data_IF_660694230742
#
_entry.id   IF_660694230742
#
_cell.length_a   1.000
_cell.length_b   1.000
_cell.length_c   1.000
_cell.angle_alpha   90.00
_cell.angle_beta   90.00
_cell.angle_gamma   90.00
#
_symmetry.space_group_name_H-M   'P 1'
#
loop_
_entity.id
_entity.type
_entity.pdbx_description
1 polymer ?
#
# COMPACT_ATOMS: atom_id res chain seq x y z
N UNK A 1 -9.80 -46.57 0.69
CA UNK A 1 -9.24 -47.05 2.16
C UNK A 1 -9.19 -45.05 2.22
N UNK A 2 -9.58 -45.25 3.46
CA UNK A 2 -9.17 -43.34 4.01
C UNK A 2 -7.77 -43.14 4.04
N UNK A 3 -7.45 -41.91 3.39
CA UNK A 3 -5.83 -41.17 3.56
C UNK A 3 -5.91 -40.72 4.94
N UNK A 4 -5.34 -41.34 5.59
CA UNK A 4 -5.01 -41.29 7.10
C UNK A 4 -3.58 -40.71 7.00
N UNK A 5 -3.55 -39.78 6.44
CA UNK A 5 -1.81 -38.38 6.52
C UNK A 5 -1.90 -37.82 7.76
N UNK A 6 -1.70 -38.72 8.79
CA UNK A 6 -1.48 -37.84 10.32
C UNK A 6 -0.78 -36.64 9.71
N UNK A 7 -1.16 -35.35 10.79
CA UNK A 7 -0.62 -33.88 9.87
C UNK A 7 1.06 -34.32 10.62
N UNK A 8 2.00 -33.68 9.43
CA UNK A 8 3.39 -34.43 9.81
C UNK A 8 3.70 -33.63 11.45
N UNK A 9 4.66 -33.77 12.03
CA UNK A 9 4.54 -33.35 13.50
C UNK A 9 5.49 -31.77 12.91
N UNK A 10 5.47 -31.23 12.93
CA UNK A 10 6.18 -29.59 13.01
C UNK A 10 7.71 -30.07 13.14
N UNK A 11 8.73 -29.61 12.81
CA UNK A 11 10.07 -29.65 13.35
C UNK A 11 10.35 -28.61 14.14
N UNK A 12 11.63 -28.41 14.98
CA UNK A 12 11.85 -27.20 16.08
C UNK A 12 12.59 -25.89 14.85
N UNK A 13 12.86 -26.48 13.78
CA UNK A 13 12.92 -25.23 13.16
C UNK A 13 11.69 -24.31 12.59
N UNK A 14 10.80 -25.48 11.78
CA UNK A 14 9.43 -24.84 12.00
C UNK A 14 8.59 -23.95 12.84
N UNK A 15 8.54 -24.66 14.04
CA UNK A 15 8.04 -23.83 15.11
C UNK A 15 8.72 -22.73 15.56
N UNK A 16 9.68 -22.52 15.68
CA UNK A 16 10.26 -21.26 16.02
C UNK A 16 10.25 -20.03 15.01
N UNK A 17 10.18 -20.81 13.50
CA UNK A 17 9.47 -19.63 12.30
C UNK A 17 7.92 -19.24 12.80
N UNK A 18 7.25 -19.89 13.21
CA UNK A 18 5.69 -19.65 13.18
C UNK A 18 5.66 -18.67 14.20
N UNK A 19 6.79 -19.01 15.46
CA UNK A 19 6.58 -18.14 16.51
C UNK A 19 7.10 -16.66 15.99
N UNK A 20 8.26 -16.44 15.50
CA UNK A 20 8.77 -15.03 14.60
C UNK A 20 7.48 -14.77 14.27
N UNK A 21 6.97 -15.66 12.95
CA UNK A 21 5.47 -14.82 12.35
C UNK A 21 4.77 -14.23 13.08
N UNK A 22 4.24 -15.41 14.13
CA UNK A 22 3.49 -14.61 15.43
C UNK A 22 3.45 -13.39 16.01
N UNK A 23 4.92 -13.16 16.21
CA UNK A 23 5.78 -12.26 16.96
C UNK A 23 5.48 -10.74 16.01
N UNK A 24 5.77 -10.84 14.62
CA UNK A 24 5.80 -10.16 13.59
C UNK A 24 4.58 -9.44 13.10
N UNK A 25 3.43 -10.32 13.25
CA UNK A 25 2.02 -10.05 13.30
C UNK A 25 1.72 -8.89 14.29
N UNK A 26 1.98 -9.84 15.75
CA UNK A 26 1.40 -9.18 17.16
C UNK A 26 2.38 -8.01 17.20
N UNK A 27 3.52 -7.52 17.25
CA UNK A 27 4.04 -6.32 17.53
C UNK A 27 4.78 -5.32 16.22
N UNK A 28 3.60 -5.81 14.93
CA UNK A 28 3.84 -4.76 13.69
C UNK A 28 4.34 -3.63 13.85
N UNK A 29 3.42 -2.54 14.60
CA UNK A 29 3.52 -1.60 15.00
C UNK A 29 4.66 -1.27 15.54
N UNK A 30 5.42 -1.42 16.19
CA UNK A 30 6.29 -1.11 17.63
C UNK A 30 7.51 -1.56 16.78
N UNK A 31 7.68 -2.60 16.08
CA UNK A 31 9.09 -3.20 15.12
C UNK A 31 8.79 -2.53 14.03
N UNK A 32 7.85 -1.50 13.36
CA UNK A 32 7.52 -0.97 12.51
C UNK A 32 8.88 0.59 12.93
N UNK A 33 8.68 0.92 13.53
CA UNK A 33 8.69 2.46 14.61
C UNK A 33 10.11 2.12 15.06
N UNK A 34 10.63 1.04 15.55
CA UNK A 34 11.91 1.16 15.88
C UNK A 34 12.93 0.83 14.87
N UNK A 35 12.14 -0.08 13.63
CA UNK A 35 12.92 -0.31 12.67
C UNK A 35 13.50 1.02 11.89
N UNK A 36 12.73 1.95 11.85
CA UNK A 36 13.26 3.35 11.14
C UNK A 36 14.31 4.02 11.87
N UNK A 37 15.12 3.24 13.17
CA UNK A 37 16.25 3.90 14.04
C UNK A 37 17.17 3.61 13.40
N UNK A 38 17.05 1.94 12.67
CA UNK A 38 18.53 1.39 11.43
C UNK A 38 18.69 3.03 10.49
N UNK A 39 17.79 3.63 10.21
CA UNK A 39 18.24 4.35 8.86
C UNK A 39 18.32 6.08 9.43
N UNK A 40 19.23 6.27 10.03
CA UNK A 40 19.46 7.79 10.64
C UNK A 40 20.03 8.29 9.18
N UNK A 41 20.36 8.12 8.04
CA UNK A 41 20.40 8.82 7.26
C UNK A 41 19.46 9.47 5.96
N UNK A 42 18.61 8.75 6.50
CA UNK A 42 17.22 8.55 5.80
C UNK A 42 16.25 9.83 6.15
N UNK A 43 15.95 10.28 5.37
CA UNK A 43 14.57 11.50 4.89
C UNK A 43 13.32 10.24 5.69
N UNK A 44 12.79 10.83 7.04
CA UNK A 44 11.97 10.65 7.65
C UNK A 44 10.46 11.67 7.28
N UNK A 45 9.37 11.22 6.56
CA UNK A 45 8.45 11.94 6.32
C UNK A 45 7.49 12.44 7.31
N UNK A 46 7.22 13.62 7.40
CA UNK A 46 6.63 14.66 8.94
C UNK A 46 7.19 14.22 9.83
N UNK A 47 8.30 13.35 10.21
CA UNK A 47 8.31 12.75 11.51
C UNK A 47 7.76 11.80 11.64
N UNK A 48 7.60 11.29 10.54
CA UNK A 48 7.03 9.65 10.76
C UNK A 48 8.18 8.37 10.53
N UNK A 49 7.38 7.07 11.00
CA UNK A 49 8.75 6.40 10.83
C UNK A 49 8.77 5.80 9.21
N UNK A 50 8.04 6.52 7.98
CA UNK A 50 7.95 6.17 6.65
C UNK A 50 9.12 7.51 6.15
N UNK A 51 10.35 6.22 5.50
CA UNK A 51 11.30 6.32 5.04
C UNK A 51 11.52 6.85 3.44
N UNK A 52 12.07 8.16 3.18
CA UNK A 52 11.97 8.38 1.66
C UNK A 52 13.32 9.33 1.40
N UNK A 53 13.20 9.48 0.40
CA UNK A 53 14.01 10.75 -1.03
C UNK A 53 13.91 11.92 -1.15
N UNK A 54 14.84 12.88 -1.24
CA UNK A 54 14.68 14.43 -1.31
C UNK A 54 13.89 14.25 -2.93
N UNK A 55 13.98 13.44 -4.22
CA UNK A 55 13.50 13.31 -5.34
C UNK A 55 11.84 12.56 -5.37
N UNK A 56 11.46 11.89 -4.15
CA UNK A 56 10.28 11.68 -3.64
C UNK A 56 9.39 12.66 -2.83
N UNK A 57 9.33 13.36 -2.60
CA UNK A 57 8.81 14.17 -1.91
C UNK A 57 8.38 15.63 -2.86
N UNK A 58 7.50 16.06 -3.58
CA UNK A 58 7.66 17.41 -4.57
C UNK A 58 7.22 17.93 -3.18
N UNK A 59 7.60 19.43 -3.24
CA UNK A 59 7.66 20.64 -2.81
C UNK A 59 5.93 21.21 -2.62
N UNK A 60 4.77 20.79 -4.01
CA UNK A 60 3.60 21.26 -3.24
C UNK A 60 3.06 19.71 -4.49
N UNK A 61 2.07 19.64 -3.47
CA UNK A 61 0.84 18.51 -4.29
C UNK A 61 1.02 18.74 -5.86
N UNK A 62 1.56 16.99 -6.53
CA UNK A 62 1.21 17.29 -7.64
C UNK A 62 -0.35 16.82 -8.12
N UNK A 63 -0.84 17.66 -9.27
CA UNK A 63 -1.81 16.88 -10.08
C UNK A 63 -1.67 15.42 -10.29
N UNK A 64 -2.21 14.38 -9.98
CA UNK A 64 -2.14 13.14 -10.31
C UNK A 64 -1.12 12.45 -11.87
N UNK A 65 -2.17 13.39 -12.93
CA UNK A 65 -1.69 12.97 -14.55
C UNK A 65 -0.53 14.12 -14.58
N UNK A 66 -0.26 14.68 -13.96
CA UNK A 66 1.30 15.40 -14.32
C UNK A 66 1.94 14.17 -13.65
N UNK A 67 2.29 13.06 -13.27
CA UNK A 67 2.99 12.36 -12.77
C UNK A 67 3.26 11.29 -14.17
N UNK A 68 4.44 11.18 -15.00
CA UNK A 68 4.44 10.63 -16.25
C UNK A 68 4.99 9.42 -15.78
N UNK A 69 4.26 7.62 -16.18
CA UNK A 69 4.65 6.34 -15.98
C UNK A 69 5.74 6.17 -17.48
N UNK A 70 6.66 5.23 -17.30
CA UNK A 70 7.40 4.93 -18.36
C UNK A 70 7.32 3.22 -17.70
N UNK A 71 7.25 2.80 -18.75
CA UNK A 71 7.42 1.34 -18.64
C UNK A 71 9.06 1.17 -19.51
N UNK A 72 9.61 0.17 -18.64
CA UNK A 72 11.34 -0.28 -19.09
C UNK A 72 11.40 -1.49 -19.04
N UNK A 73 11.29 -2.40 -19.83
CA UNK A 73 11.23 -3.67 -19.76
C UNK A 73 12.93 -4.02 -19.48
N UNK A 74 13.79 -3.75 -20.19
CA UNK A 74 14.82 -4.47 -20.23
C UNK A 74 15.93 -3.18 -19.01
N UNK A 75 15.49 -3.34 -18.19
CA UNK A 75 16.24 -3.84 -16.84
C UNK A 75 17.11 -4.17 -16.81
N UNK A 76 18.15 -3.45 -16.31
CA UNK A 76 19.84 -4.53 -15.17
C UNK A 76 18.75 -5.34 -14.33
N UNK A 77 19.77 -6.73 -14.40
CA UNK A 77 19.11 -7.65 -13.06
C UNK A 77 19.21 -6.73 -11.92
N UNK A 78 18.54 -7.49 -10.90
CA UNK A 78 18.72 -7.27 -9.63
C UNK A 78 20.22 -8.10 -8.82
N UNK A 79 20.63 -7.31 -7.52
CA UNK A 79 22.15 -8.17 -7.11
C UNK A 79 21.00 -9.38 -6.39
N UNK A 80 21.94 -10.58 -6.12
CA UNK A 80 21.13 -11.89 -5.44
C UNK A 80 21.27 -11.15 -4.10
N UNK A 81 19.90 -11.54 -3.60
CA UNK A 81 19.32 -11.45 -1.92
C UNK A 81 19.79 -12.74 -1.13
N UNK A 82 20.59 -12.77 0.19
CA UNK A 82 21.00 -13.76 0.84
C UNK A 82 20.09 -14.37 1.61
N UNK A 83 18.39 -15.10 0.77
CA UNK A 83 17.34 -15.84 1.34
C UNK A 83 17.61 -16.54 1.67
N UNK A 84 18.30 -17.62 1.25
CA UNK A 84 18.41 -19.04 2.08
C UNK A 84 19.19 -18.87 3.30
N UNK A 85 18.93 -18.00 4.32
CA UNK A 85 19.88 -18.30 5.65
C UNK A 85 18.41 -18.77 6.53
N UNK A 86 18.74 -19.73 7.34
CA UNK A 86 17.79 -20.35 8.33
C UNK A 86 16.64 -19.36 9.29
N UNK A 87 17.01 -18.15 9.26
CA UNK A 87 16.51 -17.55 10.05
C UNK A 87 15.35 -16.68 9.26
N UNK A 88 15.35 -16.83 7.87
CA UNK A 88 14.17 -16.39 7.26
C UNK A 88 13.52 -17.29 6.58
N UNK A 89 14.28 -18.15 6.01
CA UNK A 89 13.54 -19.39 5.35
C UNK A 89 13.99 -20.81 5.75
N UNK A 90 13.21 -21.63 6.58
CA UNK A 90 13.62 -22.66 7.45
C UNK A 90 13.54 -23.51 6.63
N UNK A 91 14.39 -24.90 7.19
CA UNK A 91 14.66 -25.65 6.38
C UNK A 91 13.87 -26.96 5.27
N UNK A 92 14.25 -26.85 4.20
CA UNK A 92 13.06 -28.10 3.27
C UNK A 92 12.12 -27.12 2.80
N UNK A 93 12.25 -25.63 2.65
CA UNK A 93 11.53 -24.10 2.07
C UNK A 93 12.38 -23.80 0.97
N UNK A 94 11.97 -23.39 -0.34
CA UNK A 94 12.94 -22.60 -1.23
C UNK A 94 12.59 -21.47 -1.47
N UNK A 95 11.96 -20.98 -0.46
CA UNK A 95 11.76 -19.10 -0.53
C UNK A 95 10.52 -19.16 1.00
N UNK A 96 10.48 -17.87 0.91
CA UNK A 96 10.02 -17.34 2.12
C UNK A 96 8.10 -17.21 2.15
N UNK A 97 7.70 -17.50 0.99
CA UNK A 97 6.63 -17.35 0.05
C UNK A 97 6.34 -19.05 0.54
N UNK A 98 7.07 -19.95 0.13
CA UNK A 98 6.93 -21.29 -0.12
C UNK A 98 6.24 -21.82 1.66
N UNK A 99 7.56 -21.40 1.78
CA UNK A 99 7.27 -21.65 3.80
C UNK A 99 5.83 -20.92 4.61
N UNK A 100 5.58 -19.61 4.00
CA UNK A 100 4.56 -18.92 4.27
C UNK A 100 3.39 -19.56 3.70
N UNK A 101 3.04 -20.23 2.25
CA UNK A 101 1.90 -21.10 2.03
C UNK A 101 1.91 -22.71 2.64
N UNK A 102 3.03 -22.94 2.93
CA UNK A 102 3.14 -24.80 3.72
C UNK A 102 2.60 -24.36 5.25
N UNK A 103 2.95 -23.30 5.49
CA UNK A 103 3.14 -23.21 7.13
C UNK A 103 1.79 -22.65 7.97
N UNK A 104 1.79 -22.04 7.10
CA UNK A 104 0.23 -20.81 7.52
C UNK A 104 -0.87 -21.23 6.80
N UNK A 105 -1.89 -20.61 7.18
CA UNK A 105 -3.35 -20.59 6.31
C UNK A 105 -3.84 -19.37 4.60
N UNK A 106 -2.15 -19.12 4.88
CA UNK A 106 -2.32 -17.65 3.80
C UNK A 106 -2.85 -18.29 1.96
N UNK A 107 -3.16 -17.44 1.68
CA UNK A 107 -3.79 -17.49 0.49
C UNK A 107 -2.92 -16.78 -0.38
N UNK A 108 -2.78 -16.71 -1.41
CA UNK A 108 -1.89 -15.91 -2.12
C UNK A 108 -2.08 -15.74 -3.61
N UNK A 109 -2.57 -15.08 -4.95
CA UNK A 109 -2.20 -15.14 -6.03
C UNK A 109 -1.34 -14.36 -6.56
N UNK A 110 -0.19 -14.89 -6.96
CA UNK A 110 1.40 -14.52 -7.33
C UNK A 110 1.01 -13.52 -8.67
N UNK A 111 0.17 -12.71 -8.36
CA UNK A 111 -0.07 -11.37 -9.69
C UNK A 111 1.28 -10.79 -10.33
N UNK A 112 1.30 -10.93 -11.68
CA UNK A 112 2.27 -9.61 -11.99
C UNK A 112 1.93 -8.15 -11.82
N UNK A 113 2.83 -7.77 -11.35
CA UNK A 113 3.02 -5.89 -10.57
C UNK A 113 3.61 -5.27 -11.00
N UNK A 114 3.24 -3.67 -11.25
CA UNK A 114 4.14 -2.82 -11.95
C UNK A 114 5.37 -2.24 -10.79
N UNK A 115 6.67 -3.32 -11.18
CA UNK A 115 7.71 -3.01 -10.48
C UNK A 115 8.56 -1.58 -10.51
N UNK A 116 8.30 -0.75 -9.42
CA UNK A 116 9.13 0.56 -9.75
C UNK A 116 10.60 0.17 -9.82
N UNK A 117 10.81 1.56 -10.82
CA UNK A 117 12.50 1.08 -10.91
C UNK A 117 13.54 2.61 -11.32
N UNK A 118 12.89 3.50 -11.01
CA UNK A 118 12.82 5.16 -10.86
C UNK A 118 12.10 5.77 -10.77
N UNK A 119 11.90 7.04 -9.74
CA UNK A 119 11.39 8.18 -9.31
C UNK A 119 12.02 9.71 -9.15
N UNK A 120 11.26 10.07 -10.31
CA UNK A 120 11.66 11.88 -9.23
C UNK A 120 10.54 12.22 -9.56
N UNK A 121 9.83 12.48 -8.50
CA UNK A 121 8.20 13.46 -7.97
C UNK A 121 8.47 15.04 -7.96
N UNK A 122 9.82 15.33 -7.84
CA UNK A 122 10.23 17.20 -8.50
C UNK A 122 9.85 17.63 -9.43
N UNK A 123 8.96 18.60 -9.21
CA UNK A 123 8.87 19.53 -10.65
C UNK A 123 9.99 19.95 -11.45
N UNK A 124 10.10 20.59 -12.60
CA UNK A 124 8.58 20.56 -13.48
C UNK A 124 8.25 19.17 -14.07
N UNK A 125 9.30 18.42 -14.16
CA UNK A 125 8.82 16.91 -14.90
C UNK A 125 8.27 15.92 -13.85
N UNK A 126 7.76 15.29 -13.11
CA UNK A 126 7.52 14.50 -12.14
C UNK A 126 7.46 13.25 -12.89
N UNK A 127 7.96 11.63 -12.65
CA UNK A 127 7.76 10.82 -13.39
C UNK A 127 8.21 9.55 -12.33
N UNK A 128 7.93 8.61 -12.98
CA UNK A 128 7.90 6.73 -12.51
C UNK A 128 7.81 5.88 -13.47
N UNK A 129 9.39 5.12 -13.68
CA UNK A 129 9.08 4.29 -14.46
C UNK A 129 9.47 2.70 -14.09
N UNK A 130 8.93 1.69 -14.66
CA UNK A 130 8.32 0.52 -14.11
C UNK A 130 9.15 -0.08 -14.74
N UNK A 131 9.14 -1.76 -14.51
CA UNK A 131 9.64 -2.86 -14.96
C UNK A 131 8.07 -4.53 -14.64
N UNK A 132 8.45 -5.62 -15.36
CA UNK A 132 6.97 -6.23 -14.93
C UNK A 132 8.01 -6.91 -13.53
N UNK A 133 6.86 -6.97 -12.76
CA UNK A 133 7.16 -7.53 -11.06
C UNK A 133 6.37 -9.01 -10.73
N UNK A 134 6.49 -9.47 -10.02
CA UNK A 134 5.76 -10.26 -9.38
C UNK A 134 5.36 -9.98 -7.97
N UNK A 135 3.96 -10.13 -7.34
CA UNK A 135 3.47 -9.88 -6.25
C UNK A 135 4.41 -10.78 -5.03
N UNK A 136 5.16 -11.98 -5.22
CA UNK A 136 5.73 -12.52 -4.09
C UNK A 136 7.02 -12.02 -4.36
N UNK A 137 7.77 -11.36 -4.98
CA UNK A 137 8.93 -10.72 -5.11
C UNK A 137 8.89 -9.54 -3.53
N UNK A 138 8.05 -9.23 -3.53
CA UNK A 138 7.79 -8.03 -2.12
C UNK A 138 7.81 -9.01 -0.74
N UNK A 139 7.34 -10.01 -0.70
CA UNK A 139 6.76 -11.04 -0.06
C UNK A 139 8.68 -12.04 0.52
N UNK A 140 9.24 -12.25 -0.53
CA UNK A 140 10.56 -13.03 -0.67
C UNK A 140 11.94 -12.16 -0.32
N UNK A 141 11.07 -10.88 -0.02
CA UNK A 141 11.86 -9.47 0.19
C UNK A 141 11.88 -8.48 1.48
N UNK A 142 10.49 -8.10 1.37
CA UNK A 142 10.26 -7.13 2.28
C UNK A 142 9.71 -7.78 3.56
N UNK A 143 8.54 -8.81 3.32
CA UNK A 143 7.61 -9.75 4.63
C UNK A 143 9.59 -10.36 4.94
N UNK A 144 10.00 -11.04 4.28
CA UNK A 144 11.69 -11.69 4.95
C UNK A 144 12.47 -11.38 5.57
N UNK A 145 12.72 -9.44 5.32
CA UNK A 145 13.30 -8.63 5.63
C UNK A 145 12.69 -8.59 7.37
N UNK A 146 11.45 -8.43 6.76
CA UNK A 146 10.45 -8.12 8.18
C UNK A 146 10.37 -9.34 9.67
N UNK A 147 10.51 -10.29 9.24
CA UNK A 147 11.02 -11.35 9.59
C UNK A 147 12.33 -11.90 10.09
N UNK A 148 12.85 -11.23 9.81
CA UNK A 148 14.66 -11.37 10.18
C UNK A 148 14.59 -10.51 11.32
N UNK A 149 14.41 -9.36 11.20
CA UNK A 149 14.27 -8.24 11.78
C UNK A 149 13.62 -8.76 13.38
N UNK A 150 12.28 -9.31 13.54
CA UNK A 150 11.61 -9.87 14.40
C UNK A 150 11.64 -10.66 15.34
N UNK A 151 12.97 -11.74 14.32
CA UNK A 151 13.51 -12.53 14.87
C UNK A 151 14.86 -12.32 15.85
N UNK A 152 15.32 -11.11 15.53
CA UNK A 152 16.78 -10.21 17.10
C UNK A 152 17.83 -10.87 16.52
N UNK A 153 17.84 -11.73 15.65
CA UNK A 153 19.51 -12.26 15.15
C UNK A 153 19.89 -11.63 13.63
N UNK A 154 20.67 -11.97 13.33
CA UNK A 154 21.77 -11.60 12.80
C UNK A 154 20.65 -11.04 11.17
N UNK A 155 21.29 -9.49 10.92
CA UNK A 155 20.40 -8.62 9.80
C UNK A 155 21.59 -8.96 8.93
N UNK A 156 21.60 -9.88 8.16
CA UNK A 156 22.13 -10.61 6.37
C UNK A 156 21.47 -9.85 5.49
N UNK A 157 20.57 -11.14 5.29
CA UNK A 157 19.30 -10.20 4.67
C UNK A 157 18.89 -8.15 4.50
N UNK A 158 18.99 -7.63 5.84
CA UNK A 158 18.63 -6.44 5.74
C UNK A 158 19.67 -5.46 5.47
N UNK A 159 20.99 -6.19 6.00
CA UNK A 159 22.11 -5.52 5.24
C UNK A 159 22.13 -5.52 4.01
N UNK A 160 22.61 -6.56 3.37
CA UNK A 160 22.48 -6.95 2.34
C UNK A 160 21.76 -5.88 0.89
N UNK A 161 20.13 -5.74 1.33
CA UNK A 161 19.27 -5.01 0.97
C UNK A 161 20.33 -3.46 1.27
N UNK A 162 20.91 -3.00 1.98
CA UNK A 162 21.14 -1.46 2.29
C UNK A 162 20.24 -0.39 2.36
N UNK A 163 20.32 0.21 2.09
CA UNK A 163 19.38 1.46 1.17
C UNK A 163 17.66 0.93 1.10
N UNK A 164 16.63 0.94 1.56
CA UNK A 164 15.40 0.29 1.25
C UNK A 164 14.94 1.36 0.29
N UNK A 165 15.15 2.66 -0.12
CA UNK A 165 14.68 3.50 -0.54
C UNK A 165 15.60 3.68 -1.87
N UNK A 166 16.36 2.50 -2.42
CA UNK A 166 16.97 2.54 -3.89
C UNK A 166 16.19 1.35 -4.34
N UNK A 167 15.19 1.68 -5.55
CA UNK A 167 14.58 0.28 -6.06
C UNK A 167 15.87 -0.28 -6.92
N UNK A 168 16.63 -0.17 -6.94
CA UNK A 168 18.23 -0.96 -7.75
C UNK A 168 18.66 -1.85 -6.96
N UNK A 169 18.37 -2.27 -5.78
CA UNK A 169 18.58 -3.24 -4.61
C UNK A 169 18.09 -4.11 -4.25
N UNK A 170 16.40 -4.03 -4.34
CA UNK A 170 15.26 -5.28 -4.62
C UNK A 170 14.37 -4.93 -5.18
N UNK A 171 13.57 -6.11 -5.47
CA UNK A 171 12.18 -5.90 -6.16
C UNK A 171 11.48 -4.52 -5.11
N UNK A 172 10.65 -3.94 -6.15
CA UNK A 172 9.79 -2.73 -5.85
C UNK A 172 8.59 -2.76 -5.93
N UNK A 173 8.12 -3.62 -5.54
CA UNK A 173 6.66 -3.54 -6.15
C UNK A 173 5.78 -2.03 -4.79
N UNK A 174 4.67 -1.51 -5.97
CA UNK A 174 4.53 -0.21 -5.17
C UNK A 174 3.02 -1.02 -4.56
N UNK A 175 2.55 -0.15 -3.94
CA UNK A 175 1.16 -0.05 -3.35
C UNK A 175 0.60 1.54 -3.80
N UNK A 176 -0.62 1.91 -3.51
CA UNK A 176 -1.05 3.43 -3.90
C UNK A 176 -1.65 3.59 -2.81
N UNK A 177 -1.43 4.09 -1.85
CA UNK A 177 -2.04 4.49 -0.67
C UNK A 177 -2.81 6.12 -0.32
N UNK A 178 -3.90 6.10 -0.72
CA UNK A 178 -5.25 7.18 -0.86
C UNK A 178 -5.69 8.01 -0.14
N UNK A 179 -5.79 8.59 0.91
CA UNK A 179 -6.67 9.49 1.80
C UNK A 179 -7.21 10.14 0.41
N UNK A 180 -8.88 9.61 1.03
CA UNK A 180 -9.94 10.35 0.83
C UNK A 180 -10.96 11.28 1.70
N UNK A 181 -10.81 12.51 1.00
CA UNK A 181 -11.22 13.51 1.64
C UNK A 181 -12.53 14.04 1.25
N UNK A 182 -13.35 14.14 2.07
CA UNK A 182 -14.82 14.62 1.59
C UNK A 182 -15.09 16.35 1.73
N UNK A 183 -15.09 16.81 1.02
CA UNK A 183 -15.30 18.14 1.25
C UNK A 183 -16.91 19.24 1.19
N UNK A 184 -17.36 19.41 1.77
CA UNK A 184 -18.56 20.25 2.35
C UNK A 184 -18.51 21.84 1.73
N UNK A 185 -18.10 21.93 0.61
CA UNK A 185 -17.91 23.18 -0.02
C UNK A 185 -19.42 24.72 0.34
N UNK A 186 -19.72 24.42 1.27
CA UNK A 186 -20.87 25.41 1.60
C UNK A 186 -20.97 25.69 2.91
N UNK A 187 -20.17 24.54 3.65
CA UNK A 187 -19.69 25.01 5.21
C UNK A 187 -18.34 25.25 5.57
N UNK A 188 -17.37 24.96 4.50
CA UNK A 188 -15.75 24.51 4.77
C UNK A 188 -15.56 23.37 5.32
N UNK A 189 -16.10 22.75 5.31
CA UNK A 189 -15.99 21.72 6.59
C UNK A 189 -15.09 20.25 6.04
N UNK A 190 -14.29 19.43 5.79
CA UNK A 190 -13.96 18.42 5.54
C UNK A 190 -13.54 17.04 6.40
N UNK A 191 -14.01 15.87 6.13
CA UNK A 191 -13.89 14.30 6.95
C UNK A 191 -12.78 13.79 5.93
N UNK A 192 -12.09 13.24 6.52
CA UNK A 192 -10.97 11.93 5.64
C UNK A 192 -12.17 10.56 6.21
N UNK A 193 -11.50 9.62 5.26
CA UNK A 193 -11.60 7.94 5.12
C UNK A 193 -10.58 7.44 5.72
N UNK A 194 -10.64 6.68 7.06
CA UNK A 194 -9.89 5.88 7.51
C UNK A 194 -10.64 4.13 7.42
N UNK A 195 -9.44 3.16 7.48
CA UNK A 195 -9.79 1.71 7.39
C UNK A 195 -8.93 0.85 8.66
N UNK A 196 -9.49 0.67 9.26
CA UNK A 196 -9.10 0.06 10.32
C UNK A 196 -9.46 -2.00 9.90
N UNK A 197 -7.90 -2.06 9.10
CA UNK A 197 -7.34 -3.51 8.88
C UNK A 197 -7.92 -4.43 9.70
N UNK A 198 -8.80 -5.45 9.58
CA UNK A 198 -9.18 -6.69 10.48
C UNK A 198 -8.19 -7.62 10.67
N UNK A 199 -7.57 -7.74 11.57
CA UNK A 199 -6.15 -8.71 11.76
C UNK A 199 -6.75 -10.21 11.44
N UNK A 200 -7.65 -10.80 11.64
CA UNK A 200 -8.44 -11.78 11.14
C UNK A 200 -8.86 -12.20 9.47
N UNK A 201 -8.85 -10.58 8.43
CA UNK A 201 -8.73 -10.94 7.06
C UNK A 201 -7.65 -10.45 6.70
N UNK A 202 -7.02 -9.64 6.95
CA UNK A 202 -6.00 -9.28 6.03
C UNK A 202 -4.61 -10.19 6.27
N UNK A 203 -4.06 -10.48 4.77
CA UNK A 203 -2.37 -11.12 5.12
C UNK A 203 -1.20 -9.98 5.57
N UNK A 204 -1.50 -8.92 5.42
CA UNK A 204 -0.80 -7.87 5.56
C UNK A 204 -1.12 -6.83 6.53
N UNK A 205 -0.53 -6.11 7.79
CA UNK A 205 -0.75 -4.94 8.71
C UNK A 205 -2.32 -5.03 9.08
N UNK A 206 -2.50 -6.42 9.75
CA UNK A 206 -3.67 -6.48 10.42
C UNK A 206 -3.06 -5.75 12.20
N UNK A 207 -4.35 -5.04 12.52
CA UNK A 207 -4.79 -4.26 13.84
C UNK A 207 -4.30 -3.13 13.73
N UNK A 208 -3.82 -2.68 12.31
CA UNK A 208 -3.59 -1.44 12.20
C UNK A 208 -4.31 -0.33 11.47
N UNK A 209 -4.60 1.01 11.52
CA UNK A 209 -5.41 1.91 10.93
C UNK A 209 -4.60 2.01 9.72
N UNK A 210 -4.97 2.29 8.32
CA UNK A 210 -4.97 2.99 7.17
C UNK A 210 -5.60 3.84 6.83
N UNK A 211 -5.34 4.30 5.81
CA UNK A 211 -6.03 5.60 4.46
C UNK A 211 -6.93 4.47 3.74
N UNK A 212 -7.97 4.91 3.10
CA UNK A 212 -8.18 3.94 2.38
C UNK A 212 -9.38 4.94 1.06
N UNK A 213 -9.13 4.33 -0.32
CA UNK A 213 -8.36 2.92 -0.30
C UNK A 213 -6.88 2.48 -0.37
N UNK A 214 -6.24 2.02 -0.67
CA UNK A 214 -4.80 1.05 -0.55
C UNK A 214 -4.81 -0.11 -0.90
N UNK A 215 -4.44 -0.21 -2.31
CA UNK A 215 -3.73 -1.53 -2.90
C UNK A 215 -2.82 -1.25 -3.74
N UNK A 216 -2.18 -2.81 -4.37
CA UNK A 216 -1.09 -2.63 -5.26
C UNK A 216 -1.22 -2.32 -6.83
N UNK A 217 -0.38 -1.83 -7.13
CA UNK A 217 -0.19 -1.29 -8.63
C UNK A 217 0.03 -2.09 -9.73
N UNK A 218 -0.96 -2.95 -10.23
CA UNK A 218 -1.02 -4.29 -10.34
C UNK A 218 -1.58 -4.32 -11.94
N UNK A 219 -1.60 -5.44 -12.82
CA UNK A 219 -2.54 -5.67 -13.50
C UNK A 219 -3.99 -5.90 -13.24
N UNK A 220 -5.16 -5.97 -13.38
CA UNK A 220 -6.07 -6.70 -13.19
C UNK A 220 -5.94 -8.26 -13.78
N UNK A 221 -5.31 -8.75 -14.10
CA UNK A 221 -5.84 -10.16 -14.19
C UNK A 221 -3.60 -10.46 -15.34
N UNK A 222 -3.71 -11.50 -15.41
CA UNK A 222 -2.67 -12.66 -16.26
C UNK A 222 -2.49 -12.18 -17.78
N UNK A 223 -3.65 -11.69 -18.65
CA UNK A 223 -3.48 -12.01 -19.75
C UNK A 223 -3.24 -10.23 -20.39
N UNK A 224 -2.18 -10.57 -21.30
CA UNK A 224 -1.06 -9.35 -21.86
C UNK A 224 -1.86 -8.05 -22.06
N UNK A 225 -3.42 -8.09 -22.51
CA UNK A 225 -3.97 -7.18 -22.71
C UNK A 225 -3.99 -6.25 -21.55
N UNK A 226 -3.84 -6.84 -20.30
CA UNK A 226 -4.29 -6.13 -18.81
C UNK A 226 -3.31 -5.19 -18.73
N UNK A 227 -1.68 -5.39 -19.58
CA UNK A 227 -0.69 -4.86 -18.69
C UNK A 227 -0.75 -3.54 -19.08
N UNK A 228 -1.21 -3.25 -20.37
CA UNK A 228 -1.15 -1.80 -20.75
C UNK A 228 -2.42 -1.10 -20.61
N UNK A 229 -3.33 -1.52 -20.54
CA UNK A 229 -4.89 -1.30 -20.00
C UNK A 229 -4.70 -0.85 -18.53
N UNK A 230 -4.16 -1.58 -17.88
CA UNK A 230 -3.95 -1.16 -16.29
C UNK A 230 -3.17 -0.23 -15.79
N UNK A 231 -2.02 -0.11 -16.37
CA UNK A 231 -0.74 0.31 -16.11
C UNK A 231 -0.90 2.21 -16.25
N UNK A 232 -2.32 2.99 -15.35
CA UNK A 232 -2.77 3.65 -14.99
C UNK A 232 -3.19 3.96 -13.55
N UNK A 233 -2.22 4.88 -12.53
CA UNK A 233 -2.75 5.11 -11.53
C UNK A 233 -3.92 5.80 -11.08
N UNK A 234 -4.75 6.22 -11.94
CA UNK A 234 -6.06 6.60 -11.77
C UNK A 234 -6.93 5.08 -12.04
N UNK A 235 -6.49 4.44 -13.09
CA UNK A 235 -7.39 2.89 -13.49
C UNK A 235 -7.22 2.40 -12.06
N UNK A 236 -6.26 2.02 -11.16
CA UNK A 236 -5.75 1.44 -10.36
C UNK A 236 -6.84 2.23 -9.21
N UNK A 237 -6.69 3.05 -8.95
CA UNK A 237 -7.44 4.26 -7.59
C UNK A 237 -8.54 3.53 -8.00
N UNK A 238 -9.18 3.73 -8.60
CA UNK A 238 -10.88 3.44 -9.40
C UNK A 238 -11.31 2.36 -9.17
N UNK A 239 -10.38 1.06 -9.30
CA UNK A 239 -10.32 -0.33 -8.60
C UNK A 239 -10.64 -0.45 -6.98
N UNK A 240 -9.38 0.33 -6.95
CA UNK A 240 -10.09 -0.10 -5.34
C UNK A 240 -10.81 0.71 -4.74
N UNK A 241 -11.25 1.87 -5.00
CA UNK A 241 -12.29 3.12 -4.52
C UNK A 241 -13.67 1.97 -4.97
N UNK A 242 -13.78 1.31 -6.26
CA UNK A 242 -14.80 0.22 -6.36
C UNK A 242 -15.05 -1.20 -4.96
N UNK A 243 -13.73 -1.59 -4.70
CA UNK A 243 -13.68 -2.77 -3.83
C UNK A 243 -13.98 -2.32 -2.31
N UNK A 244 -12.72 -1.30 -2.15
CA UNK A 244 -12.48 -0.97 -0.73
C UNK A 244 -14.08 -0.08 -0.30
N UNK A 245 -14.50 0.55 -0.72
CA UNK A 245 -15.37 1.56 -0.38
C UNK A 245 -16.84 1.22 -0.67
N UNK A 246 -16.87 0.55 -1.54
CA UNK A 246 -18.53 -0.25 -2.01
C UNK A 246 -18.71 -1.59 -1.92
N UNK A 247 -17.36 -2.37 -1.52
CA UNK A 247 -17.39 -3.67 -1.31
C UNK A 247 -17.60 -4.58 -2.60
N UNK A 248 -17.07 -4.11 -3.92
CA UNK A 248 -17.48 -4.43 -4.78
C UNK A 248 -16.14 -5.74 -5.46
N UNK A 249 -16.56 -6.83 -6.13
CA UNK A 249 -15.57 -8.11 -6.11
C UNK A 249 -14.37 -7.76 -6.87
N UNK A 250 -13.14 -8.07 -6.87
CA UNK A 250 -12.06 -7.93 -7.82
C UNK A 250 -12.42 -9.05 -8.98
N UNK A 251 -13.04 -9.25 -9.10
CA UNK A 251 -13.35 -10.19 -10.66
C UNK A 251 -14.19 -9.17 -11.45
N UNK A 252 -13.24 -8.49 -12.56
CA UNK A 252 -13.75 -8.04 -13.56
C UNK A 252 -13.99 -8.68 -14.52
N UNK A 253 -13.84 -9.92 -15.05
CA UNK A 253 -13.55 -10.62 -16.10
C UNK A 253 -12.39 -10.61 -16.76
N UNK A 254 -11.18 -10.18 -16.07
CA UNK A 254 -9.99 -9.39 -16.60
C UNK A 254 -9.72 -10.89 -17.88
N UNK A 255 -9.31 -12.03 -17.28
CA UNK A 255 -9.08 -12.97 -18.17
C UNK A 255 -9.49 -13.54 -19.37
N UNK A 256 -10.66 -12.63 -19.41
CA UNK A 256 -11.77 -12.45 -20.89
C UNK A 256 -11.89 -11.93 -21.67
N UNK A 257 -11.23 -10.61 -21.25
CA UNK A 257 -11.64 -9.60 -21.84
C UNK A 257 -11.09 -8.12 -20.84
N UNK A 258 -10.03 -6.71 -21.77
CA UNK A 258 -9.60 -6.00 -20.80
C UNK A 258 -10.50 -5.26 -20.18
N UNK A 259 -10.90 -4.93 -18.67
CA UNK A 259 -11.58 -3.91 -18.59
C UNK A 259 -11.90 -2.68 -19.20
N UNK A 260 -13.14 -2.34 -19.46
CA UNK A 260 -13.62 -1.20 -20.40
C UNK A 260 -13.75 -0.37 -19.46
N UNK A 261 -12.93 0.20 -19.07
CA UNK A 261 -13.04 1.77 -17.79
C UNK A 261 -13.80 2.86 -19.10
N UNK A 262 -14.13 2.81 -20.23
CA UNK A 262 -15.14 4.05 -21.03
C UNK A 262 -16.38 3.86 -20.82
N UNK A 263 -16.87 2.31 -20.50
CA UNK A 263 -17.89 1.87 -20.22
C UNK A 263 -18.47 1.61 -18.77
N UNK A 264 -17.64 1.18 -17.94
CA UNK A 264 -18.00 0.82 -16.88
C UNK A 264 -18.19 1.70 -15.71
N UNK A 265 -19.84 2.45 -15.38
CA UNK A 265 -20.35 3.28 -14.83
C UNK A 265 -19.56 4.23 -13.45
N UNK A 266 -19.23 3.33 -13.05
CA UNK A 266 -18.20 3.97 -11.89
C UNK A 266 -17.27 4.67 -12.10
N UNK A 267 -16.38 3.89 -13.06
CA UNK A 267 -15.16 4.77 -13.60
C UNK A 267 -15.30 5.75 -14.23
N UNK A 268 -16.52 6.06 -15.35
CA UNK A 268 -17.10 7.15 -15.69
C UNK A 268 -17.66 8.11 -14.68
N UNK A 269 -17.68 7.64 -14.05
CA UNK A 269 -18.37 9.00 -12.54
C UNK A 269 -17.35 9.12 -12.25
N UNK A 270 -16.43 8.40 -11.91
CA UNK A 270 -15.54 9.26 -11.33
C UNK A 270 -14.26 9.81 -12.25
N UNK A 271 -14.33 9.29 -13.32
CA UNK A 271 -13.79 10.26 -14.23
C UNK A 271 -14.46 11.73 -14.75
N UNK A 272 -15.86 12.07 -14.72
CA UNK A 272 -16.42 12.77 -14.58
C UNK A 272 -16.53 13.82 -13.49
N UNK A 273 -15.80 13.44 -12.30
CA UNK A 273 -15.83 14.16 -11.08
C UNK A 273 -14.34 15.12 -10.94
N UNK A 274 -13.28 14.04 -11.70
CA UNK A 274 -11.90 15.15 -11.72
C UNK A 274 -12.44 15.93 -13.21
N UNK A 275 -12.83 15.87 -13.85
CA UNK A 275 -12.78 16.32 -15.15
C UNK A 275 -13.65 17.83 -14.78
N UNK A 276 -14.84 17.86 -14.00
CA UNK A 276 -15.79 18.72 -13.76
C UNK A 276 -15.27 19.26 -12.59
N UNK A 277 -14.08 18.94 -11.90
CA UNK A 277 -13.41 19.45 -11.23
C UNK A 277 -14.44 19.20 -9.79
N UNK A 278 -15.12 18.39 -9.51
CA UNK A 278 -16.34 18.31 -8.21
C UNK A 278 -15.36 16.95 -7.25
N UNK A 279 -13.95 16.78 -8.20
CA UNK A 279 -12.79 15.84 -7.25
C UNK A 279 -11.51 16.42 -7.88
N UNK A 280 -10.29 16.27 -7.57
CA UNK A 280 -8.79 16.26 -7.46
C UNK A 280 -7.83 15.06 -6.56
N UNK A 281 -7.68 14.85 -8.03
CA UNK A 281 -6.52 14.02 -7.50
C UNK A 281 -5.34 14.26 -7.36
N UNK A 282 -4.33 14.00 -6.67
CA UNK A 282 -2.97 14.21 -6.19
C UNK A 282 -2.01 13.45 -5.75
N UNK A 283 -0.93 13.51 -5.83
CA UNK A 283 0.43 12.51 -5.50
C UNK A 283 0.89 13.35 -4.77
N UNK A 284 1.34 12.88 -3.48
CA UNK A 284 2.16 14.01 -2.22
C UNK A 284 3.83 13.39 -2.03
N UNK A 285 3.86 11.93 -2.61
CA UNK A 285 5.27 11.40 -2.71
C UNK A 285 5.64 9.75 -2.77
N UNK A 286 6.26 9.64 -2.26
CA UNK A 286 6.83 7.88 -2.51
C UNK A 286 7.36 8.00 -0.67
N UNK A 287 7.36 6.62 -0.38
CA UNK A 287 7.96 6.19 0.91
C UNK A 287 7.59 4.78 1.35
N UNK A 288 8.51 4.28 2.33
CA UNK A 288 9.07 2.87 2.11
C UNK A 288 8.69 2.42 3.60
N UNK A 289 8.03 1.66 4.33
CA UNK A 289 8.00 1.25 5.66
C UNK A 289 9.38 0.13 5.93
N UNK A 290 9.53 1.28 6.99
CA UNK A 290 11.43 0.46 7.33
C UNK A 290 11.46 -1.08 8.19
N UNK A 291 10.28 -0.99 8.30
CA UNK A 291 10.21 -2.73 8.28
C UNK A 291 9.91 -3.96 7.43
N UNK A 292 9.16 -3.49 6.75
CA UNK A 292 8.42 -3.85 5.87
C UNK A 292 9.17 -3.88 3.95
N UNK A 293 9.58 -2.74 4.02
CA UNK A 293 10.35 -2.47 2.26
C UNK A 293 8.73 -2.47 1.43
N UNK A 294 7.53 -2.03 2.33
CA UNK A 294 6.38 -1.87 1.32
C UNK A 294 6.75 -0.42 0.71
N UNK A 295 5.95 -0.02 0.15
CA UNK A 295 6.81 0.77 -0.86
C UNK A 295 5.13 1.62 -1.18
N UNK A 296 4.95 2.73 -0.70
CA UNK A 296 3.42 3.32 -1.19
C UNK A 296 3.77 4.56 -1.96
N UNK A 297 3.02 4.99 -3.39
CA UNK A 297 3.00 6.23 -3.39
C UNK A 297 1.75 6.62 -2.53
N UNK A 298 2.15 8.37 -2.35
CA UNK A 298 1.04 8.76 -1.41
C UNK A 298 0.00 9.47 -2.28
N UNK A 299 -0.69 9.75 -2.19
CA UNK A 299 -2.36 10.01 -2.87
C UNK A 299 -3.20 10.86 -2.30
N UNK A 300 -3.66 11.85 -2.58
CA UNK A 300 -4.99 12.33 -1.98
C UNK A 300 -5.82 12.67 -3.14
N UNK A 301 -7.18 12.14 -3.44
CA UNK A 301 -8.50 12.16 -3.33
C UNK A 301 -9.43 13.07 -2.67
N UNK A 302 -9.36 14.66 -3.22
CA UNK A 302 -10.46 15.62 -2.78
C UNK A 302 -11.71 15.48 -3.54
N UNK A 303 -13.07 15.14 -2.78
CA UNK A 303 -14.74 14.75 -3.50
C UNK A 303 -15.15 16.56 -2.93
N UNK A 304 -15.85 16.82 -3.98
CA UNK A 304 -16.61 17.75 -3.39
C UNK A 304 -18.41 16.60 -2.84
N UNK A 305 -18.49 17.56 -1.49
CA UNK A 305 -19.36 16.77 -0.70
C UNK A 305 -20.46 15.91 -1.37
N UNK A 306 -21.48 16.63 -2.40
CA UNK A 306 -22.70 15.83 -2.85
C UNK A 306 -22.08 14.78 -3.92
N UNK A 307 -21.02 14.94 -4.49
CA UNK A 307 -20.43 13.52 -5.48
C UNK A 307 -19.86 12.65 -4.50
N UNK A 308 -19.11 13.03 -3.44
CA UNK A 308 -19.19 12.43 -2.80
C UNK A 308 -20.29 11.02 -1.78
N UNK A 309 -21.37 11.71 -1.68
CA UNK A 309 -22.51 11.34 -1.25
C UNK A 309 -23.23 10.54 -2.75
N UNK A 310 -23.41 11.20 -3.64
CA UNK A 310 -23.46 10.04 -4.69
C UNK A 310 -22.71 8.73 -4.62
N UNK A 311 -21.37 9.07 -5.46
CA UNK A 311 -20.48 7.92 -5.47
C UNK A 311 -20.12 7.07 -4.06
N UNK A 312 -20.66 7.03 -2.84
CA UNK A 312 -20.22 6.24 -1.78
C UNK A 312 -21.24 6.34 -0.64
N UNK A 313 -22.39 7.10 -0.90
CA UNK A 313 -23.55 7.40 0.63
C UNK A 313 -23.75 6.20 0.96
N UNK A 314 -23.93 5.26 0.42
CA UNK A 314 -23.76 4.00 0.72
C UNK A 314 -22.05 3.40 1.16
N UNK A 315 -21.42 3.59 1.77
CA UNK A 315 -20.24 2.80 1.94
C UNK A 315 -20.87 1.68 3.09
N UNK A 316 -19.54 0.78 2.85
CA UNK A 316 -19.67 -0.22 3.53
C UNK A 316 -19.49 -0.34 4.90
N UNK A 317 -19.89 -0.37 5.55
CA UNK A 317 -19.56 -0.51 7.41
C UNK A 317 -18.37 -1.34 7.61
N UNK A 318 -18.16 -2.50 6.71
CA UNK A 318 -17.31 -3.67 6.78
C UNK A 318 -16.94 -4.27 5.49
N UNK A 319 -15.88 -3.94 5.04
CA UNK A 319 -15.56 -4.99 3.58
C UNK A 319 -14.81 -6.35 3.95
N UNK A 320 -14.13 -6.89 3.00
CA UNK A 320 -12.79 -7.86 2.68
C UNK A 320 -11.86 -7.83 4.05
N UNK A 321 -11.92 -6.00 3.69
CA UNK A 321 -10.17 -6.06 5.17
C UNK A 321 -10.62 -6.02 6.40
N UNK A 322 -11.07 -5.10 6.63
CA UNK A 322 -12.22 -4.79 8.16
C UNK A 322 -13.20 -3.85 8.05
N UNK A 323 -13.18 -2.64 8.97
CA UNK A 323 -13.94 -1.59 9.30
C UNK A 323 -13.50 -0.35 8.92
N UNK A 324 -14.53 0.38 8.01
CA UNK A 324 -14.50 1.99 7.47
C UNK A 324 -15.24 2.61 8.46
N UNK A 325 -14.01 3.61 9.73
CA UNK A 325 -14.06 4.41 10.53
C UNK A 325 -15.16 5.57 9.63
N UNK A 326 -16.17 5.52 11.00
CA UNK A 326 -16.96 6.63 11.08
C UNK A 326 -16.76 8.12 12.23
N UNK A 327 -16.97 9.15 11.76
CA UNK A 327 -16.82 10.01 12.32
C UNK A 327 -17.51 10.14 13.78
N UNK A 328 -17.40 10.44 14.83
CA UNK A 328 -18.13 10.30 16.38
C UNK A 328 -19.18 11.27 16.36
N UNK A 329 -19.73 12.14 15.42
CA UNK A 329 -21.07 12.70 14.97
C UNK A 329 -22.10 11.33 14.38
N UNK A 330 -21.48 10.67 13.56
CA UNK A 330 -22.18 9.51 12.98
C UNK A 330 -22.25 9.91 11.66
N UNK A 331 -21.25 10.89 11.24
CA UNK A 331 -21.06 11.47 9.95
C UNK A 331 -20.02 10.85 9.31
N UNK A 332 -19.79 10.76 7.86
CA UNK A 332 -18.83 9.94 6.95
C UNK A 332 -17.57 10.08 7.14
N UNK A 333 -16.94 9.49 7.56
CA UNK A 333 -15.21 9.67 7.71
C UNK A 333 -15.22 10.61 8.92
N UNK A 334 -13.18 10.65 9.64
CA UNK A 334 -13.24 11.42 10.57
C UNK A 334 -13.07 12.72 10.32
N UNK A 335 -13.57 13.94 10.83
CA UNK A 335 -12.99 15.24 10.98
C UNK A 335 -11.84 15.81 10.93
N UNK A 336 -11.40 16.21 9.41
CA UNK A 336 -9.99 16.45 8.81
C UNK A 336 -9.77 17.85 9.92
N UNK A 337 -9.56 17.60 11.04
CA UNK A 337 -9.21 18.78 11.81
C UNK A 337 -7.42 18.21 12.47
N UNK A 338 -6.79 19.21 13.00
CA UNK A 338 -5.58 19.26 13.40
C UNK A 338 -5.15 18.14 14.59
N UNK A 339 -6.31 18.30 15.45
CA UNK A 339 -6.50 17.35 16.56
C UNK A 339 -6.34 15.81 16.09
N UNK A 340 -7.29 15.25 15.12
CA UNK A 340 -7.81 14.09 14.44
C UNK A 340 -6.25 13.41 13.62
N UNK A 341 -6.01 14.57 12.91
CA UNK A 341 -4.40 14.14 11.82
C UNK A 341 -3.53 14.23 13.17
N UNK A 342 -3.44 14.08 14.46
CA UNK A 342 -2.49 14.46 15.55
C UNK A 342 -2.31 13.08 15.94
N UNK A 343 -3.44 12.63 16.12
CA UNK A 343 -3.92 11.75 16.94
C UNK A 343 -3.97 10.63 16.08
N UNK A 344 -4.24 10.51 14.61
CA UNK A 344 -4.17 9.13 13.88
C UNK A 344 -2.48 9.20 13.55
N UNK A 345 -1.84 10.04 12.94
CA UNK A 345 -0.54 10.42 12.58
C UNK A 345 0.27 9.58 13.42
N UNK A 346 0.24 9.43 15.13
CA UNK A 346 1.34 10.01 15.99
C UNK A 346 0.97 9.15 17.34
N UNK A 347 -0.43 8.83 17.72
CA UNK A 347 -0.65 8.15 18.58
C UNK A 347 -1.17 7.08 18.42
N UNK A 348 -1.87 7.11 17.31
CA UNK A 348 -2.68 5.58 17.27
C UNK A 348 -1.80 4.62 16.60
N UNK A 349 -2.17 3.31 16.38
CA UNK A 349 -1.33 2.27 15.64
C UNK A 349 -1.41 2.09 14.05
N UNK A 350 -1.12 3.44 13.31
CA UNK A 350 -1.30 3.57 11.84
C UNK A 350 -0.64 2.98 10.96
N UNK A 351 -0.07 2.19 10.15
CA UNK A 351 1.15 2.23 8.80
C UNK A 351 1.47 2.92 8.73
N UNK A 352 2.81 2.97 8.71
CA UNK A 352 3.58 4.71 8.13
C UNK A 352 3.31 5.02 7.06
N UNK A 353 3.14 4.53 6.23
CA UNK A 353 2.61 5.06 4.95
C UNK A 353 1.08 5.96 5.25
N UNK A 354 0.14 5.65 5.76
CA UNK A 354 -1.32 6.63 6.34
C UNK A 354 -1.14 7.52 7.13
N UNK A 355 0.18 7.34 8.23
CA UNK A 355 0.28 8.47 9.18
C UNK A 355 1.54 9.40 8.01
N UNK A 356 1.90 9.31 7.33
CA UNK A 356 3.00 10.57 6.63
C UNK A 356 1.79 11.27 5.54
N UNK A 357 1.16 10.19 5.27
CA UNK A 357 0.21 11.21 4.07
C UNK A 357 -0.90 11.60 5.01
N UNK A 358 -1.58 11.26 6.06
CA UNK A 358 -2.30 12.66 6.89
C UNK A 358 -1.77 13.43 7.43
N UNK A 359 0.19 13.79 7.75
CA UNK A 359 0.81 14.53 8.20
C UNK A 359 0.95 15.62 7.23
N UNK A 360 1.48 14.90 5.55
CA UNK A 360 1.57 15.61 4.24
C UNK A 360 0.12 16.38 4.23
N UNK A 361 -0.68 15.48 3.70
CA UNK A 361 -2.25 15.88 3.22
C UNK A 361 -2.35 17.18 4.39
N UNK A 362 -2.61 17.12 5.83
CA UNK A 362 -2.56 18.45 6.78
C UNK A 362 -1.60 19.73 6.13
N UNK A 363 -0.42 19.25 6.14
CA UNK A 363 0.68 20.35 5.98
C UNK A 363 0.33 21.16 4.62
N UNK A 364 -0.55 20.68 3.83
CA UNK A 364 -0.47 21.14 2.14
C UNK A 364 -2.30 21.61 2.03
N UNK A 365 -2.95 21.05 3.85
CA UNK A 365 -4.66 21.16 3.09
C UNK A 365 -4.60 22.19 2.76
N UNK A 366 -3.96 23.69 2.86
CA UNK A 366 -5.12 24.70 1.84
C UNK A 366 -4.62 24.99 0.54
N UNK A 367 -3.23 24.12 -0.18
CA UNK A 367 -3.59 23.56 -1.12
C UNK A 367 -4.31 22.56 -1.69
N UNK A 368 -4.51 22.08 -0.96
CA UNK A 368 -5.74 20.84 -1.43
C UNK A 368 -6.96 21.25 -1.28
N UNK A 369 -7.59 21.98 -0.79
CA UNK A 369 -8.82 22.41 -0.29
C UNK A 369 -8.95 23.65 -0.90
N UNK A 370 -7.94 24.36 -1.73
CA UNK A 370 -8.27 25.75 -1.98
C UNK A 370 -8.72 24.93 -3.95
N UNK A 371 -9.86 25.65 -3.86
CA UNK A 371 -10.71 26.21 -5.36
C UNK A 371 -11.04 27.30 -5.16
#
# INVERSE_FOLDING_TARGET
>A
MPDTSSPKALSADEREWLATRARLTDERFELGVQAAELYPGLLKVEGTPLLSRSEWLPEKPLPLDAVKLMSVPDAPPLPRLPLDTPTVVPHGYSSYVDALLALTPARLENRSTYRLRAADLRRPAAWMSFSRGRYSDGLDTGEAAAHEYASGRSAVLREAIGDPCDPARRPTNIAISTLTIREDRSTGEATFILHWRDPAKVGHAGGLFQVAPAGIFQASGEADWNDMNDFSLWRCMTQEFAEELLGRPEEYGSELAPIDYASWPFAVAMNAAVTSGAASAYCLGLGVDPLTFATDLLTVVVFDGLVFDELFGTLVDENAEGLLLRGDDGNVGIAFTRENVERYARRERMQAAGAALLALAWRHRESLLAR
#
